data_IF_808900552476
#
_entry.id   IF_808900552476
#
_cell.length_a   1.000
_cell.length_b   1.000
_cell.length_c   1.000
_cell.angle_alpha   90.00
_cell.angle_beta   90.00
_cell.angle_gamma   90.00
#
_symmetry.space_group_name_H-M   'P 1'
#
loop_
_entity.id
_entity.type
_entity.pdbx_description
1 polymer ?
#
# COMPACT_ATOMS: atom_id res chain seq x y z
N UNK A 1 -10.97 -11.43 -15.94
CA UNK A 1 -9.67 -12.05 -15.24
C UNK A 1 -8.61 -11.47 -15.91
N UNK A 2 -8.52 -11.92 -17.57
CA UNK A 2 -7.59 -11.91 -18.36
C UNK A 2 -7.18 -10.39 -18.71
N UNK A 3 -7.81 -9.06 -18.46
CA UNK A 3 -7.14 -8.10 -17.98
C UNK A 3 -6.46 -7.77 -16.72
N UNK A 4 -6.78 -8.47 -16.01
CA UNK A 4 -6.10 -8.35 -14.55
C UNK A 4 -4.57 -9.05 -14.81
N UNK A 5 -4.43 -10.21 -15.34
CA UNK A 5 -3.30 -11.11 -15.35
C UNK A 5 -2.74 -10.25 -16.49
N UNK A 6 -2.95 -9.85 -17.67
CA UNK A 6 -2.48 -9.27 -18.46
C UNK A 6 -1.49 -8.01 -17.81
N UNK A 7 -2.50 -7.05 -17.20
CA UNK A 7 -1.62 -5.95 -16.35
C UNK A 7 -0.59 -6.83 -15.37
N UNK A 8 -0.86 -7.47 -14.80
CA UNK A 8 0.43 -7.78 -13.91
C UNK A 8 1.33 -8.74 -14.40
N UNK A 9 1.65 -8.86 -15.74
CA UNK A 9 2.25 -9.51 -16.49
C UNK A 9 3.32 -8.32 -17.20
N UNK A 10 2.64 -7.38 -17.51
CA UNK A 10 3.21 -6.06 -18.06
C UNK A 10 3.51 -5.24 -16.95
N UNK A 11 3.42 -5.08 -15.51
CA UNK A 11 3.85 -4.55 -14.50
C UNK A 11 5.26 -5.12 -14.00
N UNK A 12 5.06 -6.90 -14.80
CA UNK A 12 6.57 -7.28 -14.07
C UNK A 12 7.51 -7.02 -15.42
N UNK A 13 7.01 -7.01 -16.83
CA UNK A 13 7.90 -6.13 -17.25
C UNK A 13 8.72 -5.06 -17.49
N UNK A 14 7.62 -4.11 -16.67
CA UNK A 14 8.15 -2.61 -16.47
C UNK A 14 9.26 -2.73 -15.00
N UNK A 15 8.93 -4.05 -14.48
CA UNK A 15 9.64 -3.72 -12.80
C UNK A 15 11.69 -4.10 -13.71
N UNK A 16 11.48 -4.62 -15.04
CA UNK A 16 13.22 -4.72 -14.92
C UNK A 16 13.63 -3.22 -15.06
N UNK A 17 12.88 -2.30 -15.63
CA UNK A 17 13.19 -1.09 -15.97
C UNK A 17 14.34 -0.42 -15.08
N UNK A 18 13.94 -0.20 -13.61
CA UNK A 18 14.67 0.36 -12.47
C UNK A 18 15.94 0.29 -12.36
N UNK A 19 16.43 -1.49 -12.77
CA UNK A 19 18.10 -1.87 -13.25
C UNK A 19 18.60 -1.09 -14.01
N UNK A 20 17.94 -0.69 -14.75
CA UNK A 20 18.84 0.25 -16.01
C UNK A 20 18.59 1.55 -16.10
N UNK A 21 17.41 2.18 -15.53
CA UNK A 21 17.30 3.86 -15.28
C UNK A 21 17.16 3.91 -13.98
N UNK A 22 17.79 3.22 -13.06
CA UNK A 22 17.58 3.60 -11.74
C UNK A 22 19.41 3.65 -11.14
N UNK A 23 19.72 1.82 -11.26
CA UNK A 23 20.71 1.21 -10.39
C UNK A 23 21.75 1.59 -11.35
N UNK A 24 21.87 1.42 -12.59
CA UNK A 24 22.99 2.10 -13.95
C UNK A 24 23.83 3.20 -13.36
N UNK A 25 22.55 4.25 -13.71
CA UNK A 25 23.37 6.17 -13.77
C UNK A 25 23.78 5.82 -12.22
N UNK A 26 23.12 5.24 -11.32
CA UNK A 26 23.52 5.60 -9.74
C UNK A 26 25.25 4.77 -9.79
N UNK A 27 25.41 3.64 -10.36
CA UNK A 27 27.20 3.19 -10.94
C UNK A 27 27.54 4.15 -11.29
N UNK A 28 27.59 4.43 -12.28
CA UNK A 28 27.80 5.54 -13.55
C UNK A 28 28.56 6.89 -12.25
N UNK A 29 27.34 7.51 -11.82
CA UNK A 29 27.58 8.56 -11.03
C UNK A 29 28.90 8.53 -10.30
N UNK A 30 29.22 7.13 -9.57
CA UNK A 30 29.86 7.00 -8.18
C UNK A 30 30.91 6.46 -9.11
N UNK A 31 31.68 6.48 -10.09
CA UNK A 31 32.82 6.50 -11.02
C UNK A 31 33.16 7.67 -11.58
N UNK A 32 32.46 8.44 -12.07
CA UNK A 32 32.19 10.09 -12.58
C UNK A 32 32.64 11.27 -11.53
N UNK A 33 31.78 11.19 -10.37
CA UNK A 33 31.90 11.57 -9.52
C UNK A 33 32.65 11.69 -8.06
N UNK A 34 34.16 11.04 -8.15
CA UNK A 34 34.39 9.96 -6.80
C UNK A 34 34.94 11.21 -5.33
N UNK A 35 34.91 11.99 -5.65
CA UNK A 35 35.21 13.35 -4.59
C UNK A 35 33.72 13.52 -4.20
N UNK A 36 32.71 13.21 -4.47
CA UNK A 36 31.29 13.93 -3.81
C UNK A 36 30.72 12.71 -3.79
N UNK A 37 30.48 11.85 -4.37
CA UNK A 37 29.58 10.76 -4.31
C UNK A 37 30.30 9.71 -3.69
N UNK A 38 31.21 9.72 -3.69
CA UNK A 38 31.99 8.29 -3.20
C UNK A 38 33.03 8.66 -1.86
N UNK A 39 32.50 9.57 -1.78
CA UNK A 39 33.93 10.39 -0.53
C UNK A 39 33.78 9.58 0.29
N UNK A 40 34.97 9.09 0.88
CA UNK A 40 35.46 8.32 1.82
C UNK A 40 36.10 8.65 3.13
N UNK A 41 36.17 9.97 3.35
CA UNK A 41 36.56 10.74 4.22
C UNK A 41 35.23 11.69 5.30
N UNK A 42 35.36 11.28 6.46
CA UNK A 42 34.11 11.76 7.17
C UNK A 42 34.18 13.27 7.09
N UNK A 43 35.09 14.35 7.37
CA UNK A 43 34.98 15.37 7.36
C UNK A 43 34.41 16.07 6.06
N UNK A 44 34.83 15.36 5.20
CA UNK A 44 34.68 15.95 3.37
C UNK A 44 32.93 15.69 3.20
N UNK A 45 32.91 14.01 3.77
CA UNK A 45 31.15 13.81 3.36
C UNK A 45 29.95 15.11 4.22
N UNK A 46 30.71 15.05 5.34
CA UNK A 46 29.83 15.95 6.16
C UNK A 46 29.63 17.48 5.81
N UNK A 47 30.88 17.86 5.51
CA UNK A 47 30.40 19.21 4.46
C UNK A 47 29.53 19.36 3.13
N UNK A 48 29.83 18.23 2.55
CA UNK A 48 29.02 18.48 1.17
C UNK A 48 27.35 17.54 1.16
N UNK A 49 27.33 16.60 2.25
CA UNK A 49 25.82 15.84 2.14
C UNK A 49 25.27 16.01 3.84
N UNK A 50 25.74 16.43 4.90
CA UNK A 50 25.66 16.44 5.90
C UNK A 50 25.76 15.23 6.47
N UNK A 51 26.30 14.46 6.09
CA UNK A 51 26.50 12.49 6.61
C UNK A 51 27.89 12.40 6.88
N UNK A 52 28.43 11.60 7.39
CA UNK A 52 29.52 11.40 8.09
C UNK A 52 30.39 10.15 7.47
N UNK A 53 29.08 9.56 6.69
CA UNK A 53 29.48 7.82 6.35
C UNK A 53 29.65 7.64 4.68
N UNK A 54 28.81 8.81 3.93
CA UNK A 54 28.47 8.57 2.51
C UNK A 54 27.53 8.76 1.75
N UNK A 55 27.88 9.77 0.56
CA UNK A 55 27.05 10.53 0.05
C UNK A 55 26.36 10.27 -1.24
N UNK A 56 25.88 8.58 -1.02
CA UNK A 56 25.22 8.13 -2.14
C UNK A 56 23.99 8.46 -2.61
N UNK A 57 23.23 9.15 -2.18
CA UNK A 57 21.95 9.58 -1.85
C UNK A 57 21.65 10.50 -3.22
N UNK A 58 22.75 11.54 -3.37
CA UNK A 58 22.70 12.50 -4.08
C UNK A 58 23.22 11.81 -5.55
N UNK A 59 23.79 10.65 -5.77
CA UNK A 59 24.45 10.48 -6.73
C UNK A 59 23.49 10.59 -8.51
N UNK A 60 22.19 10.49 -8.13
CA UNK A 60 21.12 10.57 -9.21
C UNK A 60 20.95 11.99 -9.45
N UNK A 61 20.91 12.92 -8.72
CA UNK A 61 20.82 14.41 -8.70
C UNK A 61 22.14 15.14 -9.69
N UNK A 62 22.88 14.81 -8.73
CA UNK A 62 24.88 15.15 -9.18
C UNK A 62 24.76 14.86 -10.55
N UNK A 63 24.72 13.39 -11.19
CA UNK A 63 24.82 12.91 -12.60
C UNK A 63 23.89 14.08 -13.35
N UNK A 64 22.71 14.06 -12.98
CA UNK A 64 21.93 14.96 -13.84
C UNK A 64 21.99 16.81 -13.83
N UNK A 65 22.31 16.73 -13.06
CA UNK A 65 22.66 18.53 -12.71
C UNK A 65 24.19 19.01 -13.47
N UNK A 66 25.18 17.97 -13.83
CA UNK A 66 26.70 18.16 -14.32
C UNK A 66 26.72 17.25 -15.65
N UNK A 67 25.85 16.83 -15.85
CA UNK A 67 25.76 15.87 -17.47
C UNK A 67 24.98 16.09 -18.22
N UNK A 68 23.68 16.88 -17.90
CA UNK A 68 22.43 17.68 -18.89
C UNK A 68 22.79 18.69 -19.32
N UNK A 69 22.49 18.92 -20.69
CA UNK A 69 22.57 20.19 -21.21
C UNK A 69 21.51 21.24 -20.63
N UNK A 70 21.60 22.66 -21.05
CA UNK A 70 20.64 23.39 -20.26
C UNK A 70 19.47 23.24 -20.92
N UNK A 71 18.62 23.30 -20.29
CA UNK A 71 16.75 23.07 -20.85
C UNK A 71 16.21 22.03 -20.53
N UNK A 72 16.95 20.54 -21.24
CA UNK A 72 16.82 19.30 -20.65
C UNK A 72 17.14 19.27 -18.72
N UNK A 73 18.21 19.59 -18.33
CA UNK A 73 18.07 19.75 -16.57
C UNK A 73 17.44 20.34 -15.72
N UNK A 74 16.51 21.14 -16.74
CA UNK A 74 15.02 21.73 -16.24
C UNK A 74 14.13 20.69 -16.16
N UNK A 75 13.79 20.26 -17.37
CA UNK A 75 13.01 19.18 -17.32
C UNK A 75 13.00 18.07 -16.59
N UNK A 76 13.92 17.77 -16.57
CA UNK A 76 14.19 16.81 -15.72
C UNK A 76 14.23 16.58 -14.16
N UNK A 77 14.52 17.69 -13.91
CA UNK A 77 14.66 18.18 -11.78
C UNK A 77 12.93 18.40 -11.99
N UNK A 78 12.19 19.12 -12.92
CA UNK A 78 10.50 19.59 -12.99
C UNK A 78 9.87 17.83 -12.95
N UNK A 79 10.38 17.00 -13.67
CA UNK A 79 9.60 15.39 -13.71
C UNK A 79 9.99 14.67 -12.43
N UNK A 80 11.80 15.05 -12.01
CA UNK A 80 11.53 14.41 -10.63
C UNK A 80 10.99 14.88 -9.62
N UNK A 81 10.76 16.15 -9.47
CA UNK A 81 9.37 17.16 -8.36
C UNK A 81 7.96 16.22 -8.63
N UNK A 82 7.75 16.37 -9.78
CA UNK A 82 6.37 15.64 -10.63
C UNK A 82 6.06 14.42 -9.91
N UNK A 83 7.06 13.71 -9.94
CA UNK A 83 6.79 12.34 -9.81
C UNK A 83 6.83 12.06 -8.34
N UNK A 84 7.40 12.85 -7.51
CA UNK A 84 7.72 12.25 -6.15
C UNK A 84 6.20 13.46 -5.54
N UNK A 85 6.00 14.31 -6.10
CA UNK A 85 4.28 15.02 -5.59
C UNK A 85 3.32 13.77 -6.02
N UNK A 86 3.34 13.22 -7.28
CA UNK A 86 2.13 12.24 -7.20
C UNK A 86 2.71 10.92 -6.69
N UNK A 87 3.28 10.35 -6.21
CA UNK A 87 3.78 9.55 -5.03
C UNK A 87 3.19 9.67 -3.75
N UNK A 88 3.81 10.68 -2.88
CA UNK A 88 3.03 11.27 -2.12
C UNK A 88 1.77 11.61 -2.07
N UNK A 89 1.12 11.84 -3.09
CA UNK A 89 -0.36 12.01 -2.65
C UNK A 89 -1.08 10.80 -3.10
N UNK A 90 -0.48 9.94 -3.67
CA UNK A 90 -1.02 8.25 -3.72
C UNK A 90 -0.79 7.45 -2.31
N UNK A 91 0.01 7.56 -1.48
CA UNK A 91 0.35 7.37 -0.36
C UNK A 91 -0.14 7.99 0.39
N UNK A 92 -0.70 9.28 0.64
CA UNK A 92 -1.85 10.12 1.83
C UNK A 92 -2.97 9.62 1.56
N UNK A 93 -3.15 9.97 0.49
CA UNK A 93 -4.77 9.08 0.30
C UNK A 93 -5.23 7.77 0.23
N UNK A 94 -4.28 6.59 -0.12
CA UNK A 94 -4.13 5.28 0.53
C UNK A 94 -4.39 5.34 2.01
N UNK A 95 -3.68 6.01 2.78
CA UNK A 95 -3.26 6.08 4.12
C UNK A 95 -4.68 6.71 4.59
N UNK A 96 -5.02 7.68 4.13
CA UNK A 96 -6.49 8.65 4.43
C UNK A 96 -7.65 7.38 4.54
N UNK A 97 -8.14 6.94 3.05
CA UNK A 97 -8.76 5.85 3.15
C UNK A 97 -9.05 4.55 4.20
N UNK A 98 -7.78 4.14 4.28
CA UNK A 98 -6.90 3.03 5.22
C UNK A 98 -8.11 3.41 6.68
N UNK A 99 -7.55 4.83 7.11
CA UNK A 99 -8.11 5.37 8.32
C UNK A 99 -9.11 5.76 8.22
N UNK A 100 -10.12 6.72 7.36
CA UNK A 100 -11.44 6.45 7.53
C UNK A 100 -12.16 5.20 6.85
N UNK A 101 -12.02 4.29 6.31
CA UNK A 101 -13.01 3.14 6.19
C UNK A 101 -12.56 1.99 6.90
N UNK A 102 -10.88 2.07 7.57
CA UNK A 102 -11.08 0.35 8.42
C UNK A 102 -11.01 0.94 10.15
N UNK A 103 -10.32 2.08 10.28
CA UNK A 103 -10.05 2.61 11.36
C UNK A 103 -11.38 3.33 11.91
N UNK A 104 -11.59 4.41 11.28
CA UNK A 104 -12.66 5.48 11.93
C UNK A 104 -14.26 4.91 12.19
N UNK A 105 -14.70 4.35 11.39
CA UNK A 105 -15.99 3.60 11.65
C UNK A 105 -16.12 2.45 13.13
N UNK A 106 -14.81 1.52 13.69
CA UNK A 106 -15.01 1.00 14.19
C UNK A 106 -14.31 1.52 15.57
N UNK A 107 -13.67 2.71 15.77
CA UNK A 107 -13.50 3.36 16.87
C UNK A 107 -14.61 4.33 16.79
N UNK A 108 -15.38 4.90 16.44
CA UNK A 108 -16.36 5.65 16.44
C UNK A 108 -17.80 5.22 16.62
N UNK A 109 -18.18 3.53 16.05
CA UNK A 109 -19.11 3.17 16.26
C UNK A 109 -19.56 2.93 18.19
N UNK A 110 -18.22 2.81 18.71
CA UNK A 110 -18.40 2.32 19.88
C UNK A 110 -19.43 4.05 20.84
N UNK A 111 -19.15 5.22 19.84
CA UNK A 111 -19.46 6.78 20.80
C UNK A 111 -20.60 7.11 19.53
N UNK A 112 -20.95 6.61 18.61
CA UNK A 112 -22.32 7.10 17.20
C UNK A 112 -22.57 6.16 16.57
N UNK A 113 -23.85 6.13 15.82
CA UNK A 113 -24.22 4.63 15.13
C UNK A 113 -24.48 5.48 13.52
N UNK A 114 -24.38 6.87 13.59
CA UNK A 114 -24.67 6.82 11.73
C UNK A 114 -23.69 8.09 11.57
N UNK A 115 -22.83 7.34 11.26
CA UNK A 115 -21.36 7.94 10.49
C UNK A 115 -21.95 8.66 8.80
N UNK A 116 -21.85 10.07 8.75
CA UNK A 116 -22.44 10.59 7.32
C UNK A 116 -21.02 10.60 6.35
N UNK A 117 -21.18 10.12 4.67
CA UNK A 117 -20.24 10.06 3.82
C UNK A 117 -19.89 11.82 3.53
N UNK A 118 -20.19 12.75 3.92
CA UNK A 118 -19.59 14.24 3.91
C UNK A 118 -18.80 14.29 5.13
N UNK A 119 -18.89 13.62 6.44
CA UNK A 119 -18.15 13.62 7.44
C UNK A 119 -16.82 12.54 7.15
N UNK A 120 -17.17 11.43 7.00
CA UNK A 120 -15.90 10.50 6.12
C UNK A 120 -14.77 11.34 4.96
N UNK A 121 -14.88 12.09 4.48
CA UNK A 121 -14.41 12.68 3.56
C UNK A 121 -13.63 14.00 3.84
N UNK A 122 -14.59 14.97 5.20
CA UNK A 122 -13.59 15.58 6.07
C UNK A 122 -12.45 15.58 6.82
N UNK A 123 -12.91 14.34 7.49
CA UNK A 123 -11.94 13.49 8.25
C UNK A 123 -10.15 13.08 7.35
N UNK A 124 -11.06 12.43 6.31
CA UNK A 124 -10.05 11.56 5.28
C UNK A 124 -8.54 12.88 4.73
N UNK A 125 -9.58 14.53 4.81
CA UNK A 125 -8.68 15.55 4.19
C UNK A 125 -7.81 15.60 5.57
N UNK A 126 -8.37 15.91 6.53
CA UNK A 126 -7.91 16.54 7.81
C UNK A 126 -6.68 15.67 8.09
N UNK A 127 -6.95 14.17 8.17
CA UNK A 127 -5.93 13.21 8.20
C UNK A 127 -4.50 13.44 7.34
N UNK A 128 -4.84 13.23 5.61
CA UNK A 128 -3.91 13.79 5.07
C UNK A 128 -3.48 15.43 5.60
N UNK A 129 -3.55 16.27 5.88
CA UNK A 129 -2.86 17.08 6.45
C UNK A 129 -2.25 17.07 7.84
N UNK A 130 -2.89 16.13 8.82
CA UNK A 130 -2.13 15.84 9.80
C UNK A 130 -0.96 14.98 9.64
N UNK A 131 -1.28 13.74 8.53
CA UNK A 131 0.59 13.20 8.41
C UNK A 131 1.51 14.07 7.17
N UNK A 132 0.90 14.90 6.41
CA UNK A 132 2.15 15.66 6.27
C UNK A 132 2.72 16.40 7.15
N UNK A 133 2.15 17.22 8.31
CA UNK A 133 3.11 17.88 9.32
C UNK A 133 3.52 17.10 10.02
N UNK A 134 3.33 15.69 9.95
CA UNK A 134 4.27 14.31 11.35
C UNK A 134 5.06 14.47 10.28
N UNK A 135 4.92 14.11 8.80
CA UNK A 135 6.38 13.46 8.18
C UNK A 135 7.29 14.89 8.03
N UNK A 136 6.63 15.79 7.97
CA UNK A 136 7.88 17.23 7.93
C UNK A 136 8.64 16.74 9.10
N UNK A 137 8.08 17.03 10.49
CA UNK A 137 8.18 17.08 11.61
C UNK A 137 9.44 15.55 11.72
N UNK A 138 9.52 14.81 10.92
CA UNK A 138 9.97 13.26 10.82
C UNK A 138 10.74 13.24 10.34
N UNK A 139 11.71 14.48 8.98
CA UNK A 139 12.70 15.20 8.47
C UNK A 139 13.94 14.47 9.72
N UNK A 140 14.13 15.44 10.74
CA UNK A 140 15.31 15.90 11.61
C UNK A 140 15.58 14.44 11.82
N UNK A 141 14.64 13.31 11.90
CA UNK A 141 14.94 11.93 12.60
C UNK A 141 15.34 11.02 11.66
N UNK A 142 15.01 10.83 10.77
CA UNK A 142 15.53 10.72 9.23
C UNK A 142 16.99 11.12 8.88
N UNK A 143 17.59 12.28 8.39
CA UNK A 143 18.65 12.79 8.59
C UNK A 143 19.72 12.12 9.65
N UNK A 144 19.13 11.90 11.64
CA UNK A 144 19.77 11.35 12.36
C UNK A 144 20.44 10.07 12.11
N UNK A 145 19.28 9.34 12.01
CA UNK A 145 18.87 7.82 11.90
C UNK A 145 19.47 7.59 10.15
N UNK A 146 19.73 8.64 9.47
CA UNK A 146 20.47 8.05 8.07
C UNK A 146 22.09 6.98 7.54
N UNK A 147 21.98 6.38 8.64
CA UNK A 147 23.55 5.34 8.49
C UNK A 147 23.20 4.45 7.55
N UNK A 148 24.74 5.30 6.63
CA UNK A 148 24.62 4.64 5.43
C UNK A 148 23.85 4.51 4.17
N UNK A 149 22.50 4.18 3.90
CA UNK A 149 21.82 4.76 2.52
C UNK A 149 20.21 4.60 3.09
N UNK A 150 19.52 5.63 2.59
CA UNK A 150 18.46 5.62 2.39
C UNK A 150 17.11 4.47 2.36
N UNK A 151 17.73 3.91 1.08
CA UNK A 151 17.01 3.04 0.45
C UNK A 151 17.44 1.63 1.63
N UNK A 152 18.20 1.31 1.88
CA UNK A 152 18.40 0.28 3.31
C UNK A 152 17.78 0.47 4.35
N UNK A 153 17.83 1.82 4.73
CA UNK A 153 16.69 2.03 6.08
C UNK A 153 15.32 1.78 5.43
N UNK A 154 14.96 1.94 4.59
CA UNK A 154 13.36 2.09 3.97
C UNK A 154 13.03 0.19 4.04
N UNK A 155 13.87 -0.04 3.49
CA UNK A 155 14.15 -1.58 3.27
C UNK A 155 14.08 -2.15 4.58
N UNK A 156 14.95 -2.24 5.85
CA UNK A 156 14.77 -2.62 6.86
C UNK A 156 13.85 -2.59 7.74
N UNK A 157 13.07 -0.94 7.57
CA UNK A 157 11.41 -0.96 8.56
C UNK A 157 10.72 -1.70 7.85
N UNK A 158 10.54 -1.71 6.35
CA UNK A 158 9.51 -3.08 5.44
C UNK A 158 9.89 -4.66 6.19
N UNK A 159 11.00 -4.88 6.11
CA UNK A 159 11.41 -5.99 6.66
C UNK A 159 11.14 -6.39 7.71
N UNK A 160 11.41 -5.61 8.78
CA UNK A 160 10.74 -5.60 10.07
C UNK A 160 9.28 -5.92 9.99
N UNK A 161 8.42 -5.63 9.65
CA UNK A 161 6.68 -5.24 9.59
C UNK A 161 6.37 -6.03 8.29
N UNK A 162 6.67 -6.41 7.13
CA UNK A 162 6.21 -7.26 6.12
C UNK A 162 6.11 -8.53 6.34
N UNK A 163 7.00 -9.17 6.64
CA UNK A 163 7.24 -10.55 6.66
C UNK A 163 6.02 -11.45 7.52
N UNK A 164 5.61 -10.77 8.57
CA UNK A 164 4.06 -11.63 9.72
C UNK A 164 3.15 -11.26 8.31
N UNK A 165 2.81 -10.44 8.28
CA UNK A 165 1.37 -9.94 6.92
C UNK A 165 1.82 -10.87 6.24
N UNK A 166 2.68 -11.21 4.94
CA UNK A 166 3.05 -11.89 4.07
C UNK A 166 2.82 -13.41 4.94
N UNK A 167 3.44 -13.76 5.94
CA UNK A 167 3.05 -14.95 5.97
C UNK A 167 1.48 -15.35 6.45
N UNK A 168 0.71 -13.93 6.91
CA UNK A 168 -1.21 -14.28 6.84
C UNK A 168 -1.54 -14.85 5.82
N UNK A 169 -1.11 -13.45 5.24
CA UNK A 169 -1.83 -13.79 3.61
C UNK A 169 -1.87 -15.00 2.93
N UNK A 170 -0.16 -15.60 3.10
CA UNK A 170 -0.15 -17.26 2.01
C UNK A 170 -0.71 -17.93 2.75
N UNK A 171 -0.52 -17.60 4.18
CA UNK A 171 -1.86 -18.90 4.85
C UNK A 171 -3.25 -19.33 5.04
N UNK A 172 -3.81 -17.71 4.92
CA UNK A 172 -5.17 -17.72 4.94
C UNK A 172 -5.83 -18.01 3.31
N UNK A 173 -5.03 -17.64 1.83
CA UNK A 173 -5.35 -18.47 1.14
C UNK A 173 -4.78 -19.51 0.42
N UNK A 174 -4.06 -20.30 0.94
CA UNK A 174 -3.55 -21.43 1.00
C UNK A 174 -4.00 -22.77 1.69
N UNK A 175 -4.00 -22.33 3.36
CA UNK A 175 -4.56 -23.28 4.39
C UNK A 175 -5.72 -22.86 4.68
N UNK A 176 -6.71 -23.80 4.54
CA UNK A 176 -7.94 -24.12 5.19
C UNK A 176 -7.99 -23.95 6.44
N UNK A 177 -7.22 -24.49 7.41
CA UNK A 177 -6.91 -24.10 8.82
C UNK A 177 -6.78 -23.41 9.90
N UNK A 178 -6.49 -22.18 8.94
CA UNK A 178 -5.81 -20.42 9.30
C UNK A 178 -7.63 -20.38 10.27
N UNK A 179 -7.77 -19.72 11.42
CA UNK A 179 -8.56 -19.18 11.72
C UNK A 179 -8.12 -17.59 12.87
N UNK A 180 -8.82 -17.11 13.00
CA UNK A 180 -8.96 -15.79 13.20
C UNK A 180 -7.77 -15.38 14.70
N UNK A 181 -7.92 -16.35 15.60
CA UNK A 181 -7.28 -16.45 16.91
C UNK A 181 -5.84 -16.86 16.68
N UNK A 182 -5.42 -17.97 15.48
CA UNK A 182 -3.83 -18.25 14.92
C UNK A 182 -3.41 -17.38 14.03
N UNK A 183 -4.12 -16.41 12.97
CA UNK A 183 -4.04 -15.40 12.53
C UNK A 183 -3.75 -14.13 13.16
N UNK A 184 -3.92 -13.73 14.36
CA UNK A 184 -4.34 -12.66 15.38
C UNK A 184 -2.89 -12.76 16.38
N UNK A 185 -2.51 -14.44 16.77
CA UNK A 185 -1.45 -14.50 17.95
C UNK A 185 -0.19 -14.74 16.59
N UNK A 186 -0.19 -15.32 15.36
CA UNK A 186 0.64 -14.74 14.87
C UNK A 186 1.50 -13.26 14.32
N UNK A 187 0.50 -13.03 14.18
CA UNK A 187 0.63 -11.45 14.23
C UNK A 187 1.35 -10.09 15.19
N UNK A 188 0.29 -10.80 16.41
CA UNK A 188 0.99 -9.92 17.51
C UNK A 188 2.33 -10.64 17.85
N UNK A 189 2.65 -11.64 17.77
CA UNK A 189 3.99 -12.25 17.88
C UNK A 189 5.33 -11.89 17.03
N UNK A 190 4.74 -11.90 15.48
CA UNK A 190 5.77 -11.67 14.71
C UNK A 190 6.07 -9.76 14.80
N UNK A 191 5.27 -8.82 14.73
CA UNK A 191 5.15 -7.46 14.97
C UNK A 191 5.92 -7.59 16.51
N UNK A 192 5.82 -7.67 17.66
CA UNK A 192 6.55 -7.81 18.47
C UNK A 192 8.21 -8.07 18.37
N UNK A 193 8.71 -8.74 17.67
CA UNK A 193 9.78 -9.47 17.73
C UNK A 193 10.08 -8.52 16.04
N UNK A 194 9.54 -7.98 15.55
CA UNK A 194 9.63 -7.36 14.39
C UNK A 194 10.00 -5.48 14.78
N UNK A 195 9.30 -5.43 15.76
CA UNK A 195 9.63 -4.04 16.68
C UNK A 195 10.71 -4.01 18.12
N UNK A 196 11.13 -4.93 18.55
CA UNK A 196 11.97 -5.56 19.26
C UNK A 196 13.24 -4.89 18.01
N UNK A 197 13.68 -5.81 17.56
CA UNK A 197 14.48 -5.74 16.24
C UNK A 197 14.79 -4.48 15.57
N UNK A 198 13.50 -3.32 15.29
CA UNK A 198 13.46 -2.40 15.11
C UNK A 198 14.19 -1.15 15.89
N UNK A 199 13.75 -1.46 17.36
CA UNK A 199 13.98 -0.66 18.44
C UNK A 199 15.73 -0.42 18.23
N UNK A 200 15.91 -2.23 18.84
CA UNK A 200 17.46 -2.44 19.37
C UNK A 200 18.37 -1.99 17.95
N UNK A 201 17.87 -1.19 16.31
CA UNK A 201 19.01 -0.97 15.42
C UNK A 201 18.58 0.40 15.77
N UNK A 202 17.48 1.42 15.64
CA UNK A 202 17.85 2.51 15.85
C UNK A 202 18.40 3.03 17.39
N UNK A 203 18.33 2.23 18.65
CA UNK A 203 19.02 2.66 19.90
C UNK A 203 20.44 2.51 19.81
N UNK A 204 20.95 2.14 19.08
CA UNK A 204 22.58 2.27 18.65
C UNK A 204 23.07 1.93 16.94
N UNK A 205 23.14 2.99 16.51
CA UNK A 205 23.63 3.31 14.92
C UNK A 205 24.98 2.23 14.83
N UNK A 206 25.24 1.79 13.72
CA UNK A 206 26.42 1.37 13.35
C UNK A 206 27.77 2.32 13.32
N UNK A 207 28.76 2.02 14.38
CA UNK A 207 30.10 2.62 14.43
C UNK A 207 30.60 3.25 13.32
N UNK A 208 31.39 4.34 13.57
CA UNK A 208 32.65 4.17 12.39
C UNK A 208 33.71 3.44 12.03
N UNK A 209 33.94 3.38 11.14
CA UNK A 209 35.11 2.73 10.72
C UNK A 209 36.14 2.44 11.56
N UNK A 210 36.81 1.46 12.02
CA UNK A 210 37.85 1.34 12.90
C UNK A 210 37.18 1.67 14.67
N UNK A 211 35.99 1.63 15.06
CA UNK A 211 35.49 2.18 16.23
C UNK A 211 34.64 0.36 16.67
N UNK A 212 34.75 0.64 18.19
CA UNK A 212 34.21 -0.86 18.83
C UNK A 212 32.73 -0.65 19.44
N UNK A 213 32.04 -1.88 18.01
CA UNK A 213 31.06 -2.19 18.00
C UNK A 213 30.31 -2.36 19.45
N UNK A 214 29.65 -1.44 20.12
CA UNK A 214 28.74 -2.11 21.61
C UNK A 214 27.67 -2.36 20.80
N UNK A 215 26.90 -2.70 19.97
CA UNK A 215 25.39 -2.98 19.54
C UNK A 215 24.96 -4.61 19.93
N UNK A 216 23.81 -5.26 20.26
CA UNK A 216 23.94 -6.10 20.60
C UNK A 216 24.07 -7.27 19.70
N UNK A 217 24.56 -8.64 20.13
CA UNK A 217 25.19 -9.42 18.84
C UNK A 217 23.86 -9.96 17.70
N UNK A 218 22.89 -10.05 18.12
CA UNK A 218 21.88 -10.61 17.19
C UNK A 218 21.63 -8.95 15.77
N UNK A 219 22.02 -7.93 16.40
CA UNK A 219 21.66 -7.00 15.45
C UNK A 219 23.27 -6.90 14.55
N UNK A 220 24.68 -6.81 15.64
CA UNK A 220 25.62 -6.94 14.77
C UNK A 220 26.02 -7.79 13.83
N UNK A 221 25.54 -9.46 14.29
CA UNK A 221 25.79 -10.44 13.17
C UNK A 221 24.66 -10.80 12.55
N UNK A 222 23.55 -10.44 12.49
CA UNK A 222 22.23 -10.81 11.66
C UNK A 222 21.97 -9.79 10.75
N UNK A 223 22.33 -9.73 9.23
CA UNK A 223 21.40 -9.32 8.43
C UNK A 223 19.82 -9.16 8.67
N UNK A 224 19.51 -7.95 8.72
CA UNK A 224 17.95 -7.43 8.29
C UNK A 224 17.36 -8.56 7.42
N UNK A 225 18.14 -8.75 6.24
CA UNK A 225 17.44 -10.08 5.25
C UNK A 225 17.11 -11.18 6.01
N UNK A 226 17.76 -11.69 6.67
CA UNK A 226 18.15 -13.17 7.14
C UNK A 226 17.12 -13.22 8.62
N UNK A 227 16.82 -11.99 8.84
CA UNK A 227 15.94 -11.47 10.12
C UNK A 227 14.37 -11.48 9.65
N UNK A 228 14.18 -11.04 8.79
CA UNK A 228 13.00 -10.90 8.18
C UNK A 228 12.68 -12.43 7.67
N UNK A 229 13.20 -13.13 7.14
CA UNK A 229 13.07 -14.63 6.52
C UNK A 229 12.91 -15.48 8.32
N UNK A 230 13.47 -15.09 9.58
CA UNK A 230 13.20 -15.56 10.33
C UNK A 230 11.60 -15.26 11.20
N UNK A 231 11.85 -13.95 10.92
CA UNK A 231 10.47 -13.48 11.29
C UNK A 231 8.94 -14.29 10.62
N UNK A 232 9.20 -14.18 9.54
CA UNK A 232 8.37 -15.12 8.92
C UNK A 232 7.83 -16.32 9.24
N UNK A 233 9.38 -17.35 9.43
CA UNK A 233 8.97 -18.46 10.01
C UNK A 233 8.59 -18.50 11.36
N UNK A 234 8.40 -17.98 12.13
CA UNK A 234 8.39 -17.58 13.39
C UNK A 234 7.03 -17.31 13.85
N UNK A 235 6.16 -16.26 12.84
CA UNK A 235 4.98 -16.28 12.70
C UNK A 235 4.25 -17.34 11.73
N UNK A 236 4.84 -17.91 10.72
CA UNK A 236 4.11 -18.89 10.18
C UNK A 236 3.69 -20.47 11.86
N UNK A 237 5.09 -20.54 12.42
CA UNK A 237 4.86 -21.72 12.89
C UNK A 237 3.65 -21.05 14.60
N UNK A 238 3.79 -20.02 14.81
CA UNK A 238 2.77 -19.46 15.60
C UNK A 238 1.63 -19.51 15.49
N UNK A 239 1.25 -19.11 14.51
CA UNK A 239 -0.12 -18.62 13.65
C UNK A 239 -0.47 -20.09 13.39
N UNK A 240 0.70 -21.19 13.05
CA UNK A 240 0.00 -23.31 12.92
C UNK A 240 -0.28 -23.85 13.92
N UNK A 241 0.49 -23.39 14.91
CA UNK A 241 0.34 -23.89 16.61
C UNK A 241 -1.20 -23.84 17.00
N UNK A 242 -0.56 -22.34 17.19
CA UNK A 242 -2.46 -21.94 17.60
C UNK A 242 -3.78 -22.04 17.37
N UNK A 243 -3.39 -22.31 15.13
CA UNK A 243 -4.97 -22.39 14.97
C UNK A 243 -5.00 -23.96 15.22
N UNK A 244 -4.16 -24.91 15.21
CA UNK A 244 -4.54 -26.62 15.69
C UNK A 244 -5.00 -26.53 16.80
N UNK A 245 -4.68 -25.34 17.53
CA UNK A 245 -5.21 -25.54 19.36
C UNK A 245 -6.36 -24.80 19.44
N UNK A 246 -6.69 -24.52 18.61
CA UNK A 246 -7.89 -23.35 18.92
C UNK A 246 -8.80 -23.90 17.98
N UNK A 247 -10.94 -23.90 18.11
CA UNK A 247 -11.35 -23.97 17.25
C UNK A 247 -11.41 -24.19 15.67
N UNK A 248 -11.47 -25.10 14.77
CA UNK A 248 -11.95 -24.95 13.00
C UNK A 248 -12.77 -23.52 13.07
N UNK A 249 -12.57 -22.56 11.71
CA UNK A 249 -13.07 -22.05 11.16
C UNK A 249 -14.56 -22.69 10.41
N UNK A 250 -16.03 -21.94 10.98
CA UNK A 250 -17.34 -22.60 10.49
C UNK A 250 -17.26 -22.66 8.49
N UNK A 251 -17.25 -23.64 8.06
CA UNK A 251 -17.81 -23.47 6.69
C UNK A 251 -18.33 -22.31 5.88
N UNK A 252 -19.01 -21.59 6.38
CA UNK A 252 -19.51 -20.20 5.90
C UNK A 252 -18.36 -18.97 5.59
N UNK A 253 -17.47 -19.23 6.35
CA UNK A 253 -16.13 -18.14 6.19
C UNK A 253 -15.13 -18.70 5.52
N UNK A 254 -15.16 -20.14 5.05
CA UNK A 254 -14.20 -20.42 3.92
C UNK A 254 -15.01 -20.24 2.92
N UNK A 255 -16.46 -19.82 2.83
CA UNK A 255 -16.64 -20.04 1.30
C UNK A 255 -16.36 -18.80 0.25
N UNK A 256 -15.76 -19.33 -0.82
CA UNK A 256 -14.26 -18.77 -1.83
C UNK A 256 -13.70 -18.55 -1.51
N UNK A 257 -13.45 -17.81 -0.41
CA UNK A 257 -11.65 -17.45 0.34
C UNK A 257 -10.81 -17.73 0.41
N UNK A 258 -10.54 -19.70 0.13
CA UNK A 258 -8.90 -19.98 0.34
C UNK A 258 -9.09 -20.28 -1.61
N UNK A 259 -7.56 -20.72 -1.99
CA UNK A 259 -7.70 -21.58 -3.18
C UNK A 259 -8.23 -22.58 -3.63
N UNK A 260 -8.41 -23.65 -2.63
CA UNK A 260 -9.07 -24.81 -2.78
C UNK A 260 -10.72 -24.54 -2.86
N UNK A 261 -11.24 -23.03 -1.93
CA UNK A 261 -12.56 -23.59 -2.29
C UNK A 261 -13.03 -22.52 -3.45
N UNK A 262 -12.28 -21.80 -4.02
CA UNK A 262 -12.48 -20.71 -4.90
C UNK A 262 -13.69 -21.46 -5.85
N UNK A 263 -14.10 -22.48 -6.03
CA UNK A 263 -14.88 -23.08 -6.79
C UNK A 263 -16.05 -23.88 -6.51
N UNK A 264 -16.34 -23.50 -5.33
CA UNK A 264 -17.53 -24.10 -4.56
C UNK A 264 -18.71 -23.45 -5.25
N UNK A 265 -19.64 -23.81 -5.24
CA UNK A 265 -20.67 -23.72 -5.71
C UNK A 265 -21.24 -23.43 -4.26
N UNK A 266 -22.20 -22.59 -3.70
CA UNK A 266 -23.21 -22.55 -2.34
C UNK A 266 -24.04 -23.28 -2.66
N UNK A 267 -23.92 -24.66 -0.96
CA UNK A 267 -24.92 -25.35 -1.20
C UNK A 267 -25.59 -25.06 0.11
N UNK A 268 -27.01 -24.45 -0.59
CA UNK A 268 -28.00 -24.12 0.83
C UNK A 268 -28.41 -24.71 1.48
N UNK A 269 -27.91 -24.93 2.76
CA UNK A 269 -28.37 -25.10 4.01
C UNK A 269 -30.09 -25.07 4.17
N UNK A 270 -31.32 -25.15 4.39
CA UNK A 270 -32.22 -25.50 4.77
C UNK A 270 -32.56 -24.46 5.71
N UNK A 271 -31.64 -23.47 6.13
CA UNK A 271 -31.94 -22.82 7.69
C UNK A 271 -32.49 -21.02 7.62
N UNK A 272 -32.91 -20.61 6.19
CA UNK A 272 -33.21 -19.14 5.70
C UNK A 272 -34.47 -19.00 6.17
N UNK A 273 -35.37 -20.45 6.94
CA UNK A 273 -36.85 -19.89 7.58
C UNK A 273 -36.98 -19.28 8.79
N UNK A 274 -35.52 -19.23 9.48
CA UNK A 274 -36.19 -18.10 11.24
C UNK A 274 -35.75 -16.94 11.19
N UNK A 275 -35.24 -16.25 9.90
CA UNK A 275 -35.25 -14.31 10.02
C UNK A 275 -35.73 -13.91 8.91
N UNK A 276 -36.54 -14.69 8.93
CA UNK A 276 -37.74 -14.07 7.57
C UNK A 276 -39.44 -14.08 7.94
N UNK A 277 -39.59 -14.35 9.36
CA UNK A 277 -40.76 -14.13 9.98
C UNK A 277 -41.11 -13.23 11.58
N UNK A 278 -40.28 -12.22 10.94
CA UNK A 278 -40.28 -10.82 11.52
C UNK A 278 -40.97 -9.85 10.79
N UNK A 279 -40.57 -9.87 9.16
CA UNK A 279 -41.22 -8.81 8.52
C UNK A 279 -42.75 -9.29 7.32
N UNK A 280 -43.65 -9.62 7.98
CA UNK A 280 -44.86 -10.07 7.55
C UNK A 280 -45.77 -9.46 8.74
N UNK A 281 -46.20 -8.02 8.64
CA UNK A 281 -47.41 -7.26 9.01
C UNK A 281 -47.32 -6.01 8.33
N UNK A 282 -48.25 -5.34 7.46
CA UNK A 282 -49.32 -4.73 7.32
C UNK A 282 -48.97 -4.43 5.80
N UNK A 283 -49.57 -4.43 4.44
CA UNK A 283 -50.05 -4.29 3.21
C UNK A 283 -50.24 -2.61 2.90
N UNK A 284 -49.64 -2.23 2.08
CA UNK A 284 -50.23 -1.12 1.07
C UNK A 284 -50.28 -1.67 -0.38
N UNK A 285 -51.19 -1.87 -1.36
CA UNK A 285 -51.89 -1.39 -1.93
C UNK A 285 -51.26 -1.01 -3.18
N UNK A 286 -50.72 -1.95 -3.99
CA UNK A 286 -50.16 -1.09 -5.80
C UNK A 286 -51.40 -1.31 -6.59
N UNK A 287 -51.59 -0.10 -7.09
CA UNK A 287 -51.97 0.39 -8.43
C UNK A 287 -51.26 0.93 -9.05
N UNK A 288 -51.70 0.69 -10.70
CA UNK A 288 -50.60 0.96 -11.39
C UNK A 288 -51.29 2.38 -12.33
N UNK A 289 -50.27 3.25 -12.76
CA UNK A 289 -50.62 4.43 -13.75
C UNK A 289 -49.85 5.09 -14.78
N UNK A 290 -50.50 4.74 -15.99
CA UNK A 290 -49.72 5.24 -17.42
C UNK A 290 -49.08 6.62 -17.13
N UNK A 291 -48.34 6.58 -18.37
CA UNK A 291 -47.72 7.62 -19.23
C UNK A 291 -48.76 8.58 -19.49
N UNK A 292 -48.61 9.69 -19.57
CA UNK A 292 -48.99 10.80 -20.36
C UNK A 292 -48.94 12.11 -19.68
N UNK A 293 -48.28 13.02 -20.49
CA UNK A 293 -47.44 14.39 -20.28
C UNK A 293 -48.41 15.51 -19.18
N UNK A 294 -47.62 16.32 -18.80
CA UNK A 294 -47.93 17.77 -18.04
C UNK A 294 -46.75 18.47 -18.08
N UNK A 295 -46.79 19.22 -18.79
CA UNK A 295 -45.61 20.27 -17.61
C UNK A 295 -46.23 20.61 -16.66
N UNK A 296 -45.76 21.31 -15.37
CA UNK A 296 -46.08 22.20 -14.59
C UNK A 296 -44.68 23.32 -14.34
N UNK A 297 -45.14 24.34 -14.66
CA UNK A 297 -44.74 25.73 -13.87
C UNK A 297 -43.23 26.18 -12.74
N UNK A 298 -42.80 26.89 -13.22
CA UNK A 298 -41.56 27.11 -12.28
C UNK A 298 -42.37 28.08 -11.42
N UNK A 299 -42.24 27.75 -10.40
CA UNK A 299 -42.08 28.19 -9.16
C UNK A 299 -40.80 29.05 -8.81
N UNK A 300 -40.77 30.75 -8.82
CA UNK A 300 -39.90 31.29 -8.28
C UNK A 300 -39.33 31.44 -7.28
N UNK A 301 -38.32 31.02 -6.61
CA UNK A 301 -37.77 31.48 -5.64
C UNK A 301 -36.82 32.87 -5.01
N UNK A 302 -37.59 33.76 -4.55
CA UNK A 302 -37.58 35.02 -4.00
C UNK A 302 -35.89 34.88 -3.81
N UNK A 303 -34.44 35.68 -4.38
CA UNK A 303 -33.38 36.23 -3.67
C UNK A 303 -33.53 36.85 -2.73
N UNK A 304 -32.92 36.38 -1.63
CA UNK A 304 -32.63 37.10 -0.36
C UNK A 304 -31.12 37.95 -0.81
N UNK A 305 -31.61 39.03 -0.79
CA UNK A 305 -30.03 39.98 -1.35
C UNK A 305 -29.36 40.13 0.22
N UNK A 306 -28.11 40.02 -0.18
CA UNK A 306 -26.97 39.81 0.85
C UNK A 306 -25.86 39.35 0.81
N UNK A 307 -24.65 40.15 0.14
CA UNK A 307 -23.22 39.34 -0.16
C UNK A 307 -22.84 38.99 1.65
N UNK A 308 -22.96 38.18 2.31
CA UNK A 308 -22.11 38.28 3.39
C UNK A 308 -20.98 37.27 2.94
N UNK A 309 -20.14 37.67 3.86
CA UNK A 309 -18.19 36.81 3.76
C UNK A 309 -18.08 35.53 3.93
N UNK A 310 -19.14 35.58 5.31
CA UNK A 310 -19.52 34.14 5.25
C UNK A 310 -20.27 33.10 4.25
N UNK A 311 -21.07 33.78 3.56
CA UNK A 311 -21.66 32.84 3.04
C UNK A 311 -20.39 32.77 1.54
N UNK A 312 -19.86 33.27 1.45
CA UNK A 312 -18.57 33.34 0.10
C UNK A 312 -17.51 32.44 0.90
N UNK A 313 -17.09 32.47 2.32
CA UNK A 313 -16.19 31.46 2.35
C UNK A 313 -17.26 29.65 2.87
N UNK A 314 -18.14 30.03 3.40
CA UNK A 314 -18.95 28.90 3.45
C UNK A 314 -19.19 28.04 1.85
N UNK A 315 -19.38 28.69 1.09
CA UNK A 315 -19.27 28.22 -0.67
C UNK A 315 -18.00 27.96 -0.99
N UNK A 316 -16.77 28.62 -0.95
CA UNK A 316 -15.35 28.10 -0.93
C UNK A 316 -15.27 26.99 -0.16
N UNK A 317 -15.34 26.91 1.16
CA UNK A 317 -15.02 26.01 1.71
C UNK A 317 -16.02 24.39 1.51
N UNK A 318 -17.23 24.66 1.00
CA UNK A 318 -17.74 23.27 0.41
C UNK A 318 -17.45 23.51 -0.93
N UNK A 319 -17.12 24.24 -1.72
CA UNK A 319 -16.30 23.96 -3.08
C UNK A 319 -15.31 23.51 -2.55
N UNK A 320 -14.22 23.73 -1.74
CA UNK A 320 -12.93 23.25 -1.99
C UNK A 320 -13.40 21.63 -1.24
N UNK A 321 -14.26 21.09 -0.06
CA UNK A 321 -14.25 19.74 0.31
C UNK A 321 -15.30 19.52 -0.59
N UNK A 322 -15.53 19.79 -1.53
CA UNK A 322 -16.16 19.38 -2.59
C UNK A 322 -17.67 18.45 -2.32
N UNK A 323 -18.34 19.42 -1.54
CA UNK A 323 -19.14 19.13 -1.24
C UNK A 323 -20.80 19.73 -1.58
N UNK A 324 -21.02 19.25 -2.67
CA UNK A 324 -22.19 19.36 -3.09
C UNK A 324 -23.19 19.24 -2.07
N UNK A 325 -24.21 20.66 -1.95
CA UNK A 325 -25.41 20.91 -1.13
C UNK A 325 -26.82 20.48 -1.83
N UNK A 326 -26.53 19.41 -2.97
CA UNK A 326 -27.97 18.82 -2.67
C UNK A 326 -28.18 17.74 -2.40
N UNK A 327 -29.55 17.85 -1.84
CA UNK A 327 -30.51 16.95 -0.70
C UNK A 327 -29.99 15.76 -0.39
N UNK A 328 -29.86 15.11 0.49
CA UNK A 328 -29.71 13.94 1.68
C UNK A 328 -30.42 12.97 0.93
N UNK A 329 -30.79 12.90 -0.03
CA UNK A 329 -32.35 11.68 -0.23
C UNK A 329 -32.06 10.69 -1.56
N UNK A 330 -30.50 10.60 -1.66
CA UNK A 330 -29.65 9.32 -2.21
C UNK A 330 -29.45 8.74 -1.21
N UNK A 331 -29.73 9.06 0.19
CA UNK A 331 -29.73 7.29 1.05
C UNK A 331 -30.21 6.51 0.73
N UNK A 332 -29.66 5.60 -0.25
CA UNK A 332 -30.47 3.93 -0.42
C UNK A 332 -29.98 3.33 -1.03
N UNK A 333 -28.69 4.00 -2.55
CA UNK A 333 -28.24 3.08 -3.65
C UNK A 333 -26.76 2.82 -3.00
N UNK A 334 -25.68 3.15 -1.83
CA UNK A 334 -24.58 2.46 -1.75
C UNK A 334 -23.98 1.03 -1.19
N UNK A 335 -25.58 1.17 -0.28
CA UNK A 335 -25.40 0.08 0.59
C UNK A 335 -25.69 -1.14 0.72
N UNK A 336 -26.19 -1.33 -1.07
CA UNK A 336 -26.73 -2.42 -1.35
C UNK A 336 -26.47 -2.39 -3.06
N UNK A 337 -25.28 -2.54 -3.28
CA UNK A 337 -25.05 -3.34 -4.76
C UNK A 337 -26.17 -4.50 -4.12
N UNK A 338 -26.70 -5.03 -5.53
CA UNK A 338 -27.76 -6.42 -4.98
C UNK A 338 -26.24 -7.13 -5.15
N UNK A 339 -26.11 -8.43 -4.11
CA UNK A 339 -25.31 -9.30 -4.10
C UNK A 339 -25.39 -10.03 -5.74
N UNK A 340 -26.50 -10.30 -6.19
CA UNK A 340 -26.47 -10.41 -7.75
C UNK A 340 -25.63 -9.62 -8.63
N UNK A 341 -25.24 -9.03 -8.67
CA UNK A 341 -24.89 -8.10 -9.27
C UNK A 341 -23.27 -8.60 -9.40
N UNK A 342 -22.46 -8.48 -8.00
CA UNK A 342 -21.39 -8.95 -7.66
C UNK A 342 -21.18 -10.61 -8.39
N UNK A 343 -22.34 -11.41 -7.91
CA UNK A 343 -22.42 -12.47 -8.00
C UNK A 343 -22.23 -13.32 -9.65
N UNK A 344 -23.20 -12.05 -10.40
CA UNK A 344 -23.15 -12.09 -11.90
C UNK A 344 -21.71 -12.20 -12.45
N UNK A 345 -21.35 -11.28 -12.44
CA UNK A 345 -20.28 -10.71 -13.18
C UNK A 345 -18.48 -11.86 -12.51
N UNK A 346 -19.39 -12.24 -11.00
CA UNK A 346 -18.31 -13.61 -11.06
C UNK A 346 -18.76 -14.84 -11.70
N UNK A 347 -20.00 -14.87 -12.02
CA UNK A 347 -20.50 -16.08 -12.85
C UNK A 347 -20.09 -15.94 -14.60
N UNK A 348 -19.58 -15.43 -14.58
CA UNK A 348 -18.98 -15.23 -16.33
C UNK A 348 -17.39 -15.62 -16.40
N UNK A 349 -16.81 -16.63 -15.84
CA UNK A 349 -15.65 -16.50 -16.04
C UNK A 349 -14.70 -17.55 -17.07
N UNK A 350 -15.64 -17.23 -18.17
CA UNK A 350 -15.12 -17.87 -19.30
C UNK A 350 -13.97 -16.82 -19.82
N UNK A 351 -12.80 -17.54 -19.64
CA UNK A 351 -11.81 -16.75 -20.40
C UNK A 351 -11.26 -17.37 -22.00
N UNK A 352 -11.30 -16.66 -22.85
CA UNK A 352 -10.89 -17.07 -23.98
C UNK A 352 -9.14 -18.09 -24.04
N UNK A 353 -9.96 -19.65 -24.50
CA UNK A 353 -8.66 -20.30 -24.77
C UNK A 353 -7.35 -19.61 -25.23
N UNK A 354 -7.19 -19.00 -26.35
CA UNK A 354 -6.29 -18.52 -26.75
C UNK A 354 -5.28 -17.16 -25.87
N UNK A 355 -6.13 -16.63 -25.59
CA UNK A 355 -5.72 -15.41 -24.40
C UNK A 355 -5.16 -16.23 -23.36
N UNK A 356 -5.50 -17.07 -22.65
CA UNK A 356 -4.94 -17.87 -21.34
C UNK A 356 -3.61 -18.55 -22.20
N UNK A 357 -3.79 -19.04 -23.25
CA UNK A 357 -2.44 -19.62 -23.57
C UNK A 357 -1.09 -18.04 -23.52
N UNK A 358 -1.39 -17.38 -24.40
CA UNK A 358 -0.46 -15.63 -24.44
C UNK A 358 -0.08 -15.70 -23.36
N UNK A 359 -1.47 -15.42 -22.07
CA UNK A 359 -0.93 -14.59 -20.78
C UNK A 359 -0.15 -15.99 -20.03
N UNK A 360 -0.28 -17.54 -19.94
CA UNK A 360 0.57 -18.52 -19.29
C UNK A 360 2.33 -18.07 -20.00
N UNK A 361 2.22 -18.08 -21.51
CA UNK A 361 3.20 -18.62 -22.18
C UNK A 361 4.97 -17.13 -21.55
N UNK A 362 3.70 -15.59 -21.75
CA UNK A 362 4.57 -14.57 -21.17
C UNK A 362 4.69 -14.72 -19.77
N UNK A 363 4.02 -15.36 -19.20
CA UNK A 363 4.36 -15.32 -17.66
C UNK A 363 5.80 -16.31 -17.16
N UNK A 364 5.89 -16.90 -18.01
CA UNK A 364 7.00 -18.30 -18.06
C UNK A 364 8.40 -17.42 -18.55
N UNK A 365 7.81 -17.09 -19.73
CA UNK A 365 9.05 -15.56 -20.20
C UNK A 365 9.82 -14.93 -18.71
N UNK A 366 8.79 -13.92 -18.70
CA UNK A 366 9.30 -13.01 -17.60
C UNK A 366 9.73 -13.74 -16.10
N UNK A 367 9.16 -15.05 -15.78
CA UNK A 367 9.84 -15.40 -14.64
C UNK A 367 11.01 -16.24 -14.85
N UNK A 368 11.34 -16.90 -16.13
CA UNK A 368 12.56 -17.37 -16.49
C UNK A 368 13.75 -16.05 -16.67
N UNK A 369 13.09 -14.76 -17.68
CA UNK A 369 14.15 -13.83 -17.21
C UNK A 369 14.53 -13.45 -15.86
N UNK A 370 13.16 -13.12 -14.97
CA UNK A 370 13.84 -12.45 -13.42
C UNK A 370 14.81 -13.13 -12.96
N UNK A 371 14.36 -14.85 -13.20
CA UNK A 371 15.19 -15.76 -12.11
C UNK A 371 17.20 -16.15 -13.19
N UNK A 372 16.81 -15.47 -14.35
CA UNK A 372 18.13 -15.59 -15.02
C UNK A 372 18.91 -14.13 -14.55
N UNK A 373 18.34 -13.28 -14.10
CA UNK A 373 18.69 -11.65 -14.08
C UNK A 373 19.36 -11.82 -12.64
N UNK A 374 18.50 -12.62 -11.64
CA UNK A 374 18.76 -12.62 -10.60
C UNK A 374 20.00 -13.88 -10.14
N UNK A 375 20.19 -15.15 -10.90
CA UNK A 375 21.54 -15.67 -11.14
C UNK A 375 22.56 -15.21 -11.49
N UNK A 376 22.51 -13.89 -12.90
CA UNK A 376 23.59 -13.50 -13.33
C UNK A 376 24.00 -12.20 -12.18
N UNK A 377 23.40 -11.35 -11.66
CA UNK A 377 23.61 -10.55 -10.28
C UNK A 377 24.59 -10.92 -8.74
N UNK A 378 23.34 -12.52 -8.90
CA UNK A 378 24.09 -12.93 -7.24
C UNK A 378 25.26 -13.87 -7.01
N UNK A 379 25.46 -14.53 -8.56
CA UNK A 379 26.52 -15.17 -8.99
C UNK A 379 27.91 -14.06 -8.71
N UNK A 380 29.03 -14.00 -7.75
CA UNK A 380 30.10 -13.73 -7.88
C UNK A 380 30.74 -13.87 -9.40
N UNK A 381 30.33 -13.28 -9.89
CA UNK A 381 31.10 -13.19 -11.40
C UNK A 381 32.31 -12.40 -11.09
N UNK A 382 33.41 -13.02 -10.63
CA UNK A 382 34.90 -12.95 -10.33
C UNK A 382 34.95 -11.77 -11.31
N UNK A 383 35.31 -10.75 -11.02
CA UNK A 383 35.91 -9.12 -11.48
C UNK A 383 36.64 -9.56 -12.61
N UNK A 384 36.21 -10.12 -13.57
CA UNK A 384 37.20 -10.01 -15.00
C UNK A 384 35.90 -9.35 -16.08
N UNK A 385 34.74 -8.76 -15.91
CA UNK A 385 34.08 -8.54 -17.22
C UNK A 385 33.90 -6.66 -16.78
N UNK A 386 33.86 -6.55 -16.07
CA UNK A 386 33.58 -5.09 -15.38
C UNK A 386 35.09 -3.96 -15.33
N UNK A 387 36.12 -4.51 -15.81
CA UNK A 387 37.30 -4.36 -15.28
C UNK A 387 38.05 -3.62 -16.38
N UNK A 388 37.52 -3.89 -17.87
CA UNK A 388 38.27 -3.38 -19.26
C UNK A 388 37.51 -2.56 -19.63
#
# INVERSE_FOLDING_TARGET
ISHARGGTILAGYLKILPLFMIIFPGMISRILFPDTVACNQPSTCQSICHNQRRCTNIAYPTLVLNILPHGVKGIMLAIMLAALISGLTSIFNSASTIFTVDIYPHVLAFRRKNITNRELMIVGRLFVILMTVVGIAWIPVVIELQGVELYTYMQQVIGFLAPPIACIYILAVLWKRTNESGAFAGLMVGFVFGLLRMILEFSKQPPLCGENDSRFWLVRKVNFMYYSLFLFWLTLITCVSVSLCTQPPTEEQLYRTTFWTKNQQKSTPEHVQMLDVVNHETPIVSQPIDATNTLPETHRVEKPGGCNAFVLVKACWSWFCGLDDGHDNHQGIVDKAPHEDVDLMVHHREERPLIKWILNINLIIILLLEISLMVLFSLPVKYTFWRN
#
